data_IF_746145516274
#
_entry.id   IF_746145516274
#
_cell.length_a   1.000
_cell.length_b   1.000
_cell.length_c   1.000
_cell.angle_alpha   90.00
_cell.angle_beta   90.00
_cell.angle_gamma   90.00
#
_symmetry.space_group_name_H-M   'P 1'
#
loop_
_entity.id
_entity.type
_entity.pdbx_description
1 polymer ?
#
# COMPACT_ATOMS: atom_id res chain seq x y z
N UNK A 1 -16.42 -1.63 19.38
CA UNK A 1 -16.16 -2.47 20.53
C UNK A 1 -15.20 -2.81 20.85
N UNK A 2 -13.91 -1.82 21.15
CA UNK A 2 -12.64 -1.86 21.54
C UNK A 2 -11.95 -2.98 20.85
N UNK A 3 -12.45 -3.85 19.38
CA UNK A 3 -11.95 -4.71 18.60
C UNK A 3 -10.89 -3.94 17.96
N UNK A 4 -9.58 -4.41 17.32
CA UNK A 4 -8.13 -4.14 16.55
C UNK A 4 -8.73 -4.01 15.57
N UNK A 5 -9.02 -2.47 14.89
CA UNK A 5 -9.62 -3.00 13.37
C UNK A 5 -8.52 -2.06 12.71
N UNK A 6 -7.37 -1.60 12.97
CA UNK A 6 -5.70 -1.56 11.95
C UNK A 6 -4.63 -1.81 12.79
N UNK A 7 -3.51 -1.47 12.24
CA UNK A 7 -2.00 -1.61 12.85
C UNK A 7 -1.14 -0.87 12.00
N UNK A 8 -0.32 -0.21 12.40
CA UNK A 8 0.32 0.49 12.07
C UNK A 8 1.67 0.81 12.46
N UNK A 9 3.10 0.40 11.90
CA UNK A 9 3.90 0.43 12.34
C UNK A 9 4.87 1.07 11.45
N UNK A 10 5.53 2.21 11.98
CA UNK A 10 6.68 3.35 11.78
C UNK A 10 7.95 3.42 12.65
N UNK A 11 8.93 4.16 11.87
CA UNK A 11 10.12 4.75 12.57
C UNK A 11 9.97 6.08 11.95
N UNK A 12 10.71 6.84 12.88
CA UNK A 12 10.97 8.56 13.00
C UNK A 12 12.64 8.41 12.73
N UNK A 13 12.75 8.91 11.76
CA UNK A 13 14.46 9.80 11.73
C UNK A 13 14.63 10.63 12.90
N UNK A 14 15.95 11.26 13.05
CA UNK A 14 16.49 12.49 14.21
C UNK A 14 17.06 13.50 13.59
N UNK A 15 16.41 13.91 12.37
CA UNK A 15 17.26 14.96 11.70
C UNK A 15 16.74 16.60 11.77
N UNK A 16 17.78 17.27 12.68
CA UNK A 16 17.99 18.92 13.01
C UNK A 16 18.44 19.45 12.69
N UNK A 17 18.22 20.95 11.65
CA UNK A 17 19.08 21.47 10.67
C UNK A 17 19.74 22.50 12.17
N UNK A 18 20.40 23.03 11.51
CA UNK A 18 21.53 24.34 12.00
C UNK A 18 21.04 25.15 13.34
N UNK A 19 19.62 25.05 12.77
CA UNK A 19 18.76 26.03 13.58
C UNK A 19 17.71 25.39 14.51
N UNK A 20 18.06 24.21 14.90
CA UNK A 20 17.06 23.44 15.45
C UNK A 20 15.64 23.41 15.43
N UNK A 21 15.86 23.50 13.90
CA UNK A 21 14.59 23.42 12.95
C UNK A 21 14.42 21.73 12.84
N UNK A 22 13.31 20.98 13.05
CA UNK A 22 12.89 19.46 13.03
C UNK A 22 12.69 19.28 11.36
N UNK A 23 13.27 18.24 10.73
CA UNK A 23 13.25 17.87 9.16
C UNK A 23 12.87 16.42 9.07
N UNK A 24 12.14 15.88 10.61
CA UNK A 24 12.09 14.83 10.61
C UNK A 24 11.37 13.36 9.53
N UNK A 25 11.74 12.45 9.31
CA UNK A 25 10.57 11.74 8.51
C UNK A 25 10.31 10.23 9.28
N UNK A 26 8.76 10.43 9.40
CA UNK A 26 8.39 9.32 9.39
C UNK A 26 8.14 8.06 8.05
N UNK A 27 8.58 6.98 8.62
CA UNK A 27 8.79 5.72 7.76
C UNK A 27 7.61 4.52 7.69
N UNK A 28 6.35 4.35 7.06
CA UNK A 28 6.03 3.08 7.45
C UNK A 28 6.34 1.98 7.33
N UNK A 29 6.56 1.05 7.98
CA UNK A 29 7.28 -0.06 7.57
C UNK A 29 6.03 -1.37 7.24
N UNK A 30 4.78 -1.30 7.90
CA UNK A 30 3.79 -1.73 7.78
C UNK A 30 2.20 -0.99 8.05
N UNK A 31 1.44 -1.56 7.26
CA UNK A 31 0.03 -0.96 7.57
C UNK A 31 -1.22 -2.05 7.45
N UNK A 32 -2.27 -2.19 8.08
CA UNK A 32 -3.23 -2.92 8.02
C UNK A 32 -4.28 -2.41 8.45
N UNK A 33 -5.35 -2.23 7.37
CA UNK A 33 -6.76 -1.73 8.08
C UNK A 33 -7.15 -2.53 7.32
N UNK A 34 -8.87 -2.65 8.34
CA UNK A 34 -9.85 -3.59 8.08
C UNK A 34 -11.23 -3.21 7.12
N UNK A 35 -11.16 -1.86 7.14
CA UNK A 35 -12.22 -0.71 6.80
C UNK A 35 -11.43 0.66 6.18
N UNK A 36 -11.61 1.24 5.28
CA UNK A 36 -11.46 2.48 4.83
C UNK A 36 -11.33 3.69 6.20
N UNK A 37 -12.28 3.30 7.73
CA UNK A 37 -12.37 4.33 8.55
C UNK A 37 -11.23 4.07 9.26
N UNK A 38 -10.69 2.66 9.46
CA UNK A 38 -9.68 2.65 10.19
C UNK A 38 -8.27 2.76 9.26
N UNK A 39 -7.71 2.82 8.33
CA UNK A 39 -6.87 3.59 7.35
C UNK A 39 -6.72 4.99 7.52
N UNK A 40 -8.17 5.62 7.60
CA UNK A 40 -8.12 6.89 7.41
C UNK A 40 -7.76 7.39 9.09
N UNK A 41 -8.59 6.72 10.12
CA UNK A 41 -7.65 7.38 11.41
C UNK A 41 -6.03 6.95 11.57
N UNK A 42 -5.51 6.25 10.67
CA UNK A 42 -4.35 5.59 11.28
C UNK A 42 -2.99 6.75 10.25
N UNK A 43 -3.81 7.11 9.01
CA UNK A 43 -2.97 7.82 8.26
C UNK A 43 -3.30 9.16 8.90
N UNK A 44 -4.82 9.72 9.50
CA UNK A 44 -4.65 10.95 10.69
C UNK A 44 -3.76 11.51 11.55
N UNK A 45 -3.57 9.77 12.30
CA UNK A 45 -2.47 9.60 13.25
C UNK A 45 -1.03 9.91 13.04
N UNK A 46 -0.68 9.68 11.86
CA UNK A 46 1.00 9.49 11.67
C UNK A 46 0.98 11.16 10.74
N UNK A 47 0.24 11.65 10.29
CA UNK A 47 0.07 12.96 9.80
C UNK A 47 -0.30 13.77 10.89
N UNK A 48 -0.44 13.73 12.34
CA UNK A 48 -0.74 14.29 13.08
C UNK A 48 0.63 14.30 14.13
N UNK A 49 1.56 13.46 13.99
CA UNK A 49 2.79 13.32 14.85
C UNK A 49 3.43 14.80 14.52
N UNK A 50 3.81 15.54 16.01
CA UNK A 50 4.18 16.75 16.14
C UNK A 50 6.00 16.46 15.55
N UNK A 51 6.63 17.67 14.56
CA UNK A 51 8.25 17.69 14.38
C UNK A 51 7.82 16.58 13.12
N UNK A 52 7.14 16.25 12.50
CA UNK A 52 7.44 15.37 11.61
C UNK A 52 7.26 16.14 10.34
N UNK A 53 7.94 16.46 9.32
CA UNK A 53 8.68 17.12 7.97
C UNK A 53 7.81 16.45 6.64
N UNK A 54 8.00 14.71 6.32
CA UNK A 54 7.48 14.05 5.65
C UNK A 54 7.09 13.06 6.29
N UNK A 55 6.06 12.55 5.69
CA UNK A 55 5.48 11.20 5.77
C UNK A 55 6.24 10.49 4.23
N UNK A 56 6.50 9.12 4.57
CA UNK A 56 7.07 7.87 3.48
C UNK A 56 6.22 6.95 4.00
N UNK A 57 5.38 6.91 3.29
CA UNK A 57 4.07 6.02 3.02
C UNK A 57 4.61 4.17 2.99
N UNK A 58 5.73 4.04 2.12
CA UNK A 58 6.12 2.58 1.92
C UNK A 58 5.46 2.17 0.82
N UNK A 59 5.65 1.30 0.06
CA UNK A 59 5.35 0.33 -0.87
C UNK A 59 3.61 0.47 -1.03
N UNK A 60 2.63 0.90 -1.36
CA UNK A 60 1.33 0.81 -1.77
C UNK A 60 0.82 1.04 -2.65
N UNK A 61 -0.23 0.20 -2.55
CA UNK A 61 -1.03 -0.28 -3.87
C UNK A 61 -1.45 0.94 -5.20
N UNK A 62 -1.52 0.91 -6.26
CA UNK A 62 -1.90 1.63 -7.39
C UNK A 62 -3.16 2.40 -6.89
N UNK A 63 -4.07 1.80 -6.12
CA UNK A 63 -5.72 2.25 -6.01
C UNK A 63 -5.49 2.81 -4.52
N UNK A 64 -4.42 2.80 -4.21
CA UNK A 64 -4.70 2.75 -2.06
C UNK A 64 -5.04 4.69 -1.78
N UNK A 65 -5.97 4.37 -0.65
CA UNK A 65 -6.83 5.23 -0.85
C UNK A 65 -6.08 6.38 0.00
N UNK A 66 -5.14 6.96 0.19
CA UNK A 66 -4.18 8.00 0.93
C UNK A 66 -4.25 9.30 0.03
N UNK A 67 -3.95 9.40 -0.97
CA UNK A 67 -4.01 11.19 -1.96
C UNK A 67 -5.53 10.98 -1.87
N UNK A 68 -6.72 10.68 -1.26
CA UNK A 68 -8.12 10.93 -1.18
C UNK A 68 -8.54 11.23 0.00
N UNK A 69 -7.19 11.05 1.20
CA UNK A 69 -7.79 11.43 2.76
C UNK A 69 -6.99 12.43 2.70
N UNK A 70 -6.24 13.49 2.12
CA UNK A 70 -5.62 14.21 2.18
C UNK A 70 -6.70 15.94 1.42
N UNK A 71 -6.71 16.82 1.98
CA UNK A 71 -7.47 18.24 2.05
C UNK A 71 -6.43 18.63 0.22
N UNK A 72 -5.24 18.50 -0.14
CA UNK A 72 -4.29 18.52 -1.18
C UNK A 72 -4.11 17.14 -1.33
N UNK A 73 -4.35 16.78 -2.65
CA UNK A 73 -4.03 15.06 -3.46
C UNK A 73 -3.03 15.45 -3.61
N UNK A 74 -1.95 16.04 -4.11
CA UNK A 74 -0.64 16.63 -4.94
C UNK A 74 0.41 16.60 -3.09
N UNK A 75 -0.07 16.38 -2.19
CA UNK A 75 0.64 16.08 -0.64
C UNK A 75 1.57 14.77 -1.14
N UNK A 76 0.23 13.81 -1.47
CA UNK A 76 0.49 12.30 -1.92
C UNK A 76 1.47 12.27 -3.11
N UNK A 77 2.49 12.64 -2.82
CA UNK A 77 3.17 12.54 -4.35
C UNK A 77 3.20 11.23 -4.55
N UNK A 78 3.46 10.57 -5.72
CA UNK A 78 3.93 9.29 -6.26
C UNK A 78 5.69 9.02 -6.09
N UNK A 79 6.77 8.78 -5.73
CA UNK A 79 7.73 9.15 -5.44
C UNK A 79 8.54 7.47 -6.68
N UNK A 80 8.02 6.61 -6.62
CA UNK A 80 8.65 5.43 -7.09
C UNK A 80 7.55 4.78 -7.49
N UNK A 81 7.82 4.01 -8.52
CA UNK A 81 6.36 2.90 -9.21
C UNK A 81 7.36 1.85 -10.01
N UNK A 82 6.78 0.71 -9.12
CA UNK A 82 7.49 -0.35 -9.56
C UNK A 82 7.23 -1.48 -9.25
N UNK A 83 7.81 -2.53 -10.19
CA UNK A 83 7.11 -4.13 -9.79
C UNK A 83 6.77 -4.78 -7.95
N UNK A 84 6.46 -5.52 -7.80
CA UNK A 84 6.13 -6.17 -6.43
C UNK A 84 5.89 -7.54 -6.36
N UNK A 85 4.91 -8.63 -6.72
CA UNK A 85 4.98 -9.31 -6.54
C UNK A 85 5.00 -9.97 -8.27
N UNK A 86 5.85 -10.33 -8.74
CA UNK A 86 6.04 -11.49 -9.38
C UNK A 86 5.41 -13.49 -9.15
N UNK A 87 4.54 -13.73 -10.53
CA UNK A 87 3.87 -14.93 -9.96
C UNK A 87 4.28 -15.70 -11.48
N UNK A 88 4.32 -16.97 -10.90
CA UNK A 88 4.19 -18.23 -12.14
C UNK A 88 3.21 -19.13 -11.76
N UNK A 89 2.45 -19.10 -12.55
CA UNK A 89 1.55 -20.10 -12.39
C UNK A 89 2.19 -21.39 -13.23
N UNK A 90 2.03 -22.50 -11.85
CA UNK A 90 2.41 -23.83 -12.05
C UNK A 90 0.73 -25.03 -12.74
N UNK A 91 -0.43 -24.85 -12.16
CA UNK A 91 -1.34 -25.26 -12.74
C UNK A 91 -2.28 -24.16 -13.35
N UNK A 92 -2.12 -23.70 -14.67
CA UNK A 92 -3.25 -22.67 -15.08
C UNK A 92 -4.66 -22.61 -14.45
N UNK A 93 -5.16 -24.00 -15.28
CA UNK A 93 -6.95 -24.40 -15.19
C UNK A 93 -6.93 -23.90 -13.42
N UNK A 94 -6.14 -24.71 -12.17
CA UNK A 94 -6.69 -24.54 -11.11
C UNK A 94 -5.91 -22.71 -10.53
N UNK A 95 -5.44 -22.33 -11.23
CA UNK A 95 -5.41 -21.18 -10.55
C UNK A 95 -6.77 -20.19 -11.69
N UNK A 96 -7.13 -20.42 -12.59
CA UNK A 96 -8.12 -19.37 -13.28
C UNK A 96 -9.47 -19.61 -12.61
N UNK A 97 -9.36 -20.94 -12.24
CA UNK A 97 -10.77 -21.60 -11.37
C UNK A 97 -11.10 -21.23 -10.08
N UNK A 98 -10.02 -20.69 -8.98
CA UNK A 98 -9.40 -20.70 -8.34
C UNK A 98 -10.32 -19.11 -7.82
N UNK A 99 -10.15 -18.48 -8.73
CA UNK A 99 -10.21 -16.69 -8.26
C UNK A 99 -11.92 -16.97 -8.96
N UNK A 100 -12.74 -15.08 -8.71
CA UNK A 100 -13.54 -15.11 -9.16
C UNK A 100 -13.33 -13.99 -10.14
N UNK A 101 -15.08 -13.82 -11.08
CA UNK A 101 -14.79 -12.78 -12.32
C UNK A 101 -15.26 -11.88 -11.82
N UNK A 102 -15.41 -10.51 -12.93
CA UNK A 102 -16.39 -9.55 -12.16
C UNK A 102 -17.48 -9.53 -12.91
N UNK A 103 -17.67 -10.60 -13.96
CA UNK A 103 -19.14 -10.96 -14.96
C UNK A 103 -18.68 -12.11 -15.28
N UNK A 104 -20.07 -12.77 -15.29
CA UNK A 104 -20.19 -14.23 -15.81
C UNK A 104 -19.73 -14.01 -17.66
N UNK A 105 -19.22 -15.08 -18.01
CA UNK A 105 -18.23 -15.02 -19.60
C UNK A 105 -17.44 -16.12 -19.80
N UNK A 106 -17.69 -16.53 -21.48
CA UNK A 106 -16.59 -17.74 -21.35
C UNK A 106 -15.90 -17.17 -22.41
N UNK A 107 -14.44 -18.09 -22.37
CA UNK A 107 -13.32 -18.02 -23.54
C UNK A 107 -12.52 -18.50 -23.76
N UNK A 108 -11.82 -18.60 -24.55
CA UNK A 108 -11.02 -19.81 -24.85
C UNK A 108 -9.29 -19.30 -25.01
N UNK A 109 -8.39 -19.80 -23.90
CA UNK A 109 -6.67 -19.42 -23.51
C UNK A 109 -6.19 -20.52 -24.81
N UNK A 110 -5.22 -20.08 -25.92
CA UNK A 110 -4.10 -20.75 -25.53
C UNK A 110 -2.72 -20.42 -25.20
N UNK A 111 -2.41 -21.23 -23.89
CA UNK A 111 -1.62 -21.08 -23.09
C UNK A 111 -0.18 -21.54 -23.87
N UNK A 112 0.99 -20.62 -23.73
CA UNK A 112 2.27 -21.33 -24.18
C UNK A 112 3.34 -21.18 -23.52
N UNK A 113 3.91 -21.89 -22.65
CA UNK A 113 4.78 -22.42 -21.48
C UNK A 113 5.87 -23.06 -22.59
N UNK A 114 6.70 -21.95 -22.70
CA UNK A 114 8.14 -22.67 -22.79
C UNK A 114 9.12 -23.74 -22.44
N UNK A 115 8.80 -22.92 -21.07
CA UNK A 115 9.53 -24.43 -19.74
C UNK A 115 9.06 -25.04 -19.38
N UNK A 116 7.59 -25.61 -19.91
CA UNK A 116 7.21 -26.92 -19.61
C UNK A 116 6.34 -27.31 -18.00
N UNK A 117 6.41 -26.00 -17.42
CA UNK A 117 6.19 -25.87 -15.53
C UNK A 117 4.45 -25.89 -15.59
N UNK A 118 3.74 -25.35 -16.31
CA UNK A 118 2.27 -25.25 -15.93
C UNK A 118 1.93 -25.96 -16.15
#
# INVERSE_FOLDING_TARGET
NGEADGLLVYGVDDKWGDSNQPLNTASVRDMIALNPAAERALWHYLCSVDWITTVRSGSRAPDDLLPLLLPDPRAARMVTHADWLWLRMLDVPRALEARTYAVEASLVLDVRDTAGLA
#
